data_IF_405642299165
#
_entry.id   IF_405642299165
#
_cell.length_a   1.000
_cell.length_b   1.000
_cell.length_c   1.000
_cell.angle_alpha   90.00
_cell.angle_beta   90.00
_cell.angle_gamma   90.00
#
_symmetry.space_group_name_H-M   'P 1'
#
loop_
_entity.id
_entity.type
_entity.pdbx_description
1 polymer ?
#
# COMPACT_ATOMS: atom_id res chain seq x y z
N UNK A 1 -48.61 78.33 25.92
CA UNK A 1 -48.41 77.63 24.19
C UNK A 1 -47.11 76.57 24.68
N UNK A 2 -47.03 75.45 25.03
CA UNK A 2 -46.24 74.55 25.12
C UNK A 2 -46.28 73.75 24.29
N UNK A 3 -44.85 73.12 22.98
CA UNK A 3 -45.04 72.72 22.83
C UNK A 3 -44.06 71.37 22.63
N UNK A 4 -44.67 70.22 22.68
CA UNK A 4 -44.26 69.08 23.41
C UNK A 4 -43.39 68.40 21.46
N UNK A 5 -42.12 68.16 22.07
CA UNK A 5 -41.18 67.24 20.86
C UNK A 5 -41.34 66.16 21.00
N UNK A 6 -41.45 65.33 20.57
CA UNK A 6 -41.81 64.16 20.37
C UNK A 6 -40.31 63.06 19.76
N UNK A 7 -39.50 62.89 20.65
CA UNK A 7 -38.19 62.18 20.04
C UNK A 7 -38.15 61.32 19.56
N UNK A 8 -38.69 60.08 18.49
CA UNK A 8 -38.52 58.68 17.99
C UNK A 8 -37.23 58.09 17.73
N UNK A 9 -37.13 57.50 19.10
CA UNK A 9 -36.02 56.30 19.70
C UNK A 9 -36.39 55.28 18.24
N UNK A 10 -35.11 55.27 17.09
CA UNK A 10 -34.98 54.21 16.37
C UNK A 10 -34.39 53.02 16.93
N UNK A 11 -34.76 51.99 17.33
CA UNK A 11 -33.72 50.65 18.11
C UNK A 11 -33.40 50.17 16.76
N UNK A 12 -32.03 50.78 16.26
CA UNK A 12 -31.17 49.55 15.34
C UNK A 12 -31.04 48.05 16.08
N UNK A 13 -31.87 47.11 16.06
CA UNK A 13 -31.56 46.06 16.53
C UNK A 13 -30.48 45.49 15.94
N UNK A 14 -29.35 45.24 15.47
CA UNK A 14 -28.06 44.37 15.11
C UNK A 14 -28.45 42.76 15.02
N UNK A 15 -28.85 42.29 14.54
CA UNK A 15 -28.94 40.88 14.41
C UNK A 15 -27.88 40.18 13.62
N UNK A 16 -26.74 40.03 15.19
CA UNK A 16 -25.44 39.75 14.78
C UNK A 16 -26.28 38.14 14.32
N UNK A 17 -26.16 37.86 12.57
CA UNK A 17 -25.99 36.19 12.64
C UNK A 17 -24.86 35.60 12.51
N UNK A 18 -24.44 35.25 13.88
CA UNK A 18 -23.79 34.03 13.94
C UNK A 18 -24.22 32.55 13.18
N UNK A 19 -23.17 32.97 12.30
CA UNK A 19 -23.06 31.70 11.12
C UNK A 19 -21.94 31.22 12.33
N UNK A 20 -22.79 30.03 12.28
CA UNK A 20 -22.03 28.83 12.89
C UNK A 20 -21.42 28.02 11.70
N UNK A 21 -19.96 28.37 11.96
CA UNK A 21 -19.23 27.61 10.84
C UNK A 21 -19.11 25.89 11.32
N UNK A 22 -20.56 25.65 10.24
CA UNK A 22 -20.25 24.19 10.77
C UNK A 22 -18.49 23.61 10.09
N UNK A 23 -18.34 23.01 11.59
CA UNK A 23 -16.85 22.28 11.47
C UNK A 23 -17.11 21.66 9.97
N UNK A 24 -15.92 21.39 9.33
CA UNK A 24 -15.67 20.69 8.35
C UNK A 24 -16.30 18.86 8.70
N UNK A 25 -16.98 18.35 8.41
CA UNK A 25 -17.51 17.14 8.75
C UNK A 25 -16.08 16.23 8.31
N UNK A 26 -15.20 15.49 9.33
CA UNK A 26 -14.18 14.82 9.33
C UNK A 26 -14.26 13.89 8.08
N UNK A 27 -13.65 13.87 7.22
CA UNK A 27 -13.83 12.91 5.71
C UNK A 27 -13.24 11.49 6.25
N UNK A 28 -13.91 10.41 6.01
CA UNK A 28 -13.18 9.01 5.86
C UNK A 28 -12.35 9.07 4.90
N UNK A 29 -11.40 8.65 5.49
CA UNK A 29 -9.67 8.30 4.42
C UNK A 29 -9.49 6.54 4.79
N UNK A 30 -9.53 5.75 3.17
CA UNK A 30 -8.89 5.01 2.69
C UNK A 30 -7.63 5.00 1.58
N UNK A 31 -6.63 4.11 2.49
CA UNK A 31 -5.06 3.93 1.89
C UNK A 31 -5.20 2.86 1.29
N UNK A 32 -4.61 2.29 -0.17
CA UNK A 32 -4.45 1.31 -0.33
C UNK A 32 -3.07 1.45 -0.81
N UNK A 33 -2.86 0.43 -0.22
CA UNK A 33 -0.92 0.40 -0.71
C UNK A 33 -0.66 -0.71 -1.39
N UNK A 34 -0.23 -1.10 -2.44
CA UNK A 34 0.68 -2.13 -3.21
C UNK A 34 1.65 -2.57 -3.06
N UNK A 35 2.16 -3.93 -3.19
CA UNK A 35 3.77 -4.16 -2.64
C UNK A 35 4.51 -4.19 -4.11
N UNK A 36 5.64 -3.86 -4.51
CA UNK A 36 6.65 -3.93 -5.76
C UNK A 36 5.76 -3.48 -6.78
N UNK A 37 4.55 -2.84 -6.66
CA UNK A 37 3.62 -2.31 -8.48
C UNK A 37 4.79 -1.81 -8.82
N UNK A 38 5.20 -1.38 -10.06
CA UNK A 38 5.71 -0.40 -11.16
C UNK A 38 4.77 0.54 -11.76
N UNK A 39 5.16 0.89 -12.65
CA UNK A 39 4.75 1.88 -13.36
C UNK A 39 3.40 1.38 -14.41
N UNK A 40 3.06 0.32 -14.79
CA UNK A 40 2.84 -0.71 -15.66
C UNK A 40 1.05 -0.81 -15.44
N UNK A 41 0.64 0.23 -15.35
CA UNK A 41 -0.78 1.00 -14.98
C UNK A 41 -1.41 1.60 -16.08
N UNK A 42 -2.61 1.45 -16.77
CA UNK A 42 -2.81 2.40 -18.08
C UNK A 42 -2.77 3.69 -17.90
N UNK A 43 -3.68 4.27 -16.64
CA UNK A 43 -3.38 5.40 -16.53
C UNK A 43 -1.96 6.63 -16.40
N UNK A 44 -1.10 5.60 -16.52
CA UNK A 44 0.66 6.30 -16.51
C UNK A 44 0.67 5.93 -18.04
N UNK A 45 -0.22 5.36 -19.12
CA UNK A 45 -0.04 4.97 -20.54
C UNK A 45 0.62 3.72 -20.93
N UNK A 46 0.70 2.57 -19.75
CA UNK A 46 1.06 1.47 -20.24
C UNK A 46 -0.12 0.90 -20.46
N UNK A 47 -0.15 -0.03 -21.79
CA UNK A 47 -1.25 -1.11 -22.55
C UNK A 47 -0.58 -2.69 -21.96
N UNK A 48 0.52 -2.90 -21.24
CA UNK A 48 0.84 -4.18 -20.70
C UNK A 48 0.07 -4.63 -20.42
N UNK A 49 -1.02 -4.35 -19.04
CA UNK A 49 -1.46 -5.29 -18.60
C UNK A 49 -3.06 -4.51 -18.42
N UNK A 50 -3.81 -4.39 -18.57
CA UNK A 50 -5.21 -4.05 -18.32
C UNK A 50 -5.48 -3.58 -16.34
N UNK A 51 -5.71 -2.59 -16.25
CA UNK A 51 -6.15 -1.72 -15.09
C UNK A 51 -6.99 -1.22 -14.75
N UNK A 52 -8.42 -1.81 -15.31
CA UNK A 52 -9.29 -0.80 -15.43
C UNK A 52 -9.91 0.05 -13.89
N UNK A 53 -9.90 -0.89 -12.75
CA UNK A 53 -9.97 0.18 -12.04
C UNK A 53 -9.34 1.13 -11.29
N UNK A 54 -8.25 1.09 -11.33
CA UNK A 54 -6.88 2.23 -11.23
C UNK A 54 -7.41 3.45 -11.87
N UNK A 55 -7.53 2.97 -13.56
CA UNK A 55 -7.67 4.20 -14.45
C UNK A 55 -9.04 4.64 -14.10
N UNK A 56 -10.11 4.25 -13.79
CA UNK A 56 -11.01 4.51 -13.12
C UNK A 56 -11.10 5.86 -12.15
N UNK A 57 -9.99 4.61 -10.86
CA UNK A 57 -10.16 5.58 -10.06
C UNK A 57 -9.01 7.14 -10.33
N UNK A 58 -8.06 6.72 -11.25
CA UNK A 58 -7.65 8.09 -11.87
C UNK A 58 -8.03 9.02 -12.53
N UNK A 59 -9.44 8.51 -13.40
CA UNK A 59 -10.24 9.45 -13.87
C UNK A 59 -10.87 10.55 -12.92
N UNK A 60 -11.00 10.49 -11.67
CA UNK A 60 -12.15 10.60 -10.92
C UNK A 60 -11.15 11.46 -9.80
N UNK A 61 -10.16 11.28 -9.73
CA UNK A 61 -9.32 11.46 -8.86
C UNK A 61 -7.61 12.55 -9.11
N UNK A 62 -6.83 13.00 -8.25
CA UNK A 62 -5.52 13.42 -8.60
C UNK A 62 -4.73 12.47 -9.08
N UNK A 63 -4.28 12.37 -10.14
CA UNK A 63 -3.19 11.24 -10.58
C UNK A 63 -1.75 11.94 -10.50
N UNK A 64 -0.83 11.20 -9.79
CA UNK A 64 0.40 12.11 -9.26
C UNK A 64 1.26 11.42 -10.18
N UNK A 65 1.57 11.68 -11.44
CA UNK A 65 2.46 11.28 -12.48
C UNK A 65 3.76 10.98 -12.49
N UNK A 66 4.59 11.56 -11.33
CA UNK A 66 5.98 11.71 -11.01
C UNK A 66 6.26 11.72 -9.91
N UNK A 67 5.50 10.20 -8.40
CA UNK A 67 5.63 9.69 -7.32
C UNK A 67 6.87 8.39 -7.49
N UNK A 68 7.43 9.13 -6.43
CA UNK A 68 8.81 7.70 -6.17
C UNK A 68 8.21 7.32 -5.22
N UNK A 69 8.48 5.56 -4.99
CA UNK A 69 8.72 5.16 -4.04
C UNK A 69 9.98 5.58 -2.80
N UNK A 70 9.51 5.88 -1.25
CA UNK A 70 10.80 6.47 -0.76
C UNK A 70 12.55 5.59 -0.27
N UNK A 71 11.82 4.43 -0.87
CA UNK A 71 13.27 3.46 -0.66
C UNK A 71 12.72 2.16 -1.86
N UNK A 72 13.83 1.20 -1.94
CA UNK A 72 13.50 0.54 -2.87
C UNK A 72 13.59 -1.17 -2.51
N UNK A 73 13.37 -0.92 -0.98
CA UNK A 73 13.02 -2.15 -0.48
C UNK A 73 11.55 -1.96 0.90
N UNK A 74 10.97 -3.04 0.87
CA UNK A 74 9.44 -2.59 1.73
C UNK A 74 9.93 -1.89 2.97
N UNK A 75 10.91 -2.94 3.77
CA UNK A 75 10.61 -1.98 5.53
C UNK A 75 10.46 -0.16 5.41
N UNK A 76 11.89 -0.20 4.62
CA UNK A 76 12.10 1.33 4.62
C UNK A 76 11.15 2.16 3.76
N UNK A 77 10.22 1.37 2.69
CA UNK A 77 9.58 2.50 2.17
C UNK A 77 8.24 2.60 3.19
N UNK A 78 7.81 2.00 3.41
CA UNK A 78 6.53 1.18 4.74
C UNK A 78 7.02 2.46 5.77
N UNK A 79 7.92 2.19 6.49
CA UNK A 79 8.22 3.14 7.22
C UNK A 79 8.04 4.46 7.34
N UNK A 80 8.87 4.76 5.84
CA UNK A 80 9.14 5.97 5.45
C UNK A 80 7.31 6.91 5.08
N UNK A 81 6.59 5.74 4.44
CA UNK A 81 5.14 6.44 4.10
C UNK A 81 4.59 6.50 5.11
N UNK A 82 4.65 5.53 5.98
CA UNK A 82 3.87 5.76 7.53
C UNK A 82 4.38 7.15 8.40
N UNK A 83 5.89 7.25 8.50
CA UNK A 83 5.98 7.93 9.58
C UNK A 83 6.44 9.18 8.88
N UNK A 84 6.69 9.58 7.65
CA UNK A 84 6.96 10.94 7.13
C UNK A 84 8.46 11.35 6.67
N UNK A 85 9.31 10.41 7.34
CA UNK A 85 10.86 9.97 7.45
C UNK A 85 11.45 9.65 6.43
N UNK A 86 11.96 10.14 5.72
CA UNK A 86 12.88 9.13 4.94
C UNK A 86 14.07 8.71 4.70
N UNK A 87 14.14 7.35 4.73
CA UNK A 87 15.34 6.27 4.87
C UNK A 87 16.70 6.93 5.16
N UNK A 88 17.25 8.28 4.66
CA UNK A 88 18.09 8.82 4.85
C UNK A 88 18.25 10.11 6.05
N UNK A 89 16.95 9.58 6.93
CA UNK A 89 16.66 10.93 7.69
C UNK A 89 16.91 10.02 8.97
N UNK A 90 16.14 8.42 8.86
CA UNK A 90 16.46 7.66 10.08
C UNK A 90 17.52 6.99 9.96
N UNK A 91 18.35 6.45 8.84
CA UNK A 91 18.87 5.27 8.84
C UNK A 91 18.64 3.49 8.86
N UNK A 92 17.31 3.75 8.38
CA UNK A 92 16.42 2.40 8.18
C UNK A 92 16.52 1.94 6.39
N UNK A 93 17.68 1.23 5.90
CA UNK A 93 17.76 0.96 4.50
C UNK A 93 17.22 0.06 4.23
N UNK A 94 17.00 -1.29 5.17
CA UNK A 94 16.59 -2.76 5.59
C UNK A 94 15.76 -3.15 5.72
N UNK A 95 14.99 -4.38 5.65
CA UNK A 95 14.00 -4.95 5.63
C UNK A 95 14.45 -5.49 7.16
N UNK A 96 15.51 -5.85 7.33
CA UNK A 96 16.08 -5.83 9.42
C UNK A 96 16.10 -5.13 9.62
N UNK A 97 15.64 -3.49 9.55
CA UNK A 97 15.73 -2.40 9.99
C UNK A 97 14.24 -2.08 10.92
N UNK A 98 14.51 -2.44 12.40
CA UNK A 98 13.31 -2.04 13.24
C UNK A 98 13.09 -0.96 13.64
N UNK A 99 12.29 0.17 12.99
CA UNK A 99 12.62 1.22 13.23
C UNK A 99 11.96 1.72 14.52
N UNK A 100 10.80 0.84 15.51
CA UNK A 100 10.70 1.47 17.06
C UNK A 100 11.08 1.12 18.01
N UNK A 101 12.45 0.62 18.56
CA UNK A 101 13.85 0.92 19.17
C UNK A 101 14.18 1.75 18.63
N UNK A 102 14.59 2.38 17.46
CA UNK A 102 15.49 3.32 17.14
C UNK A 102 14.98 4.80 17.35
N UNK A 103 13.73 4.60 17.08
CA UNK A 103 12.58 6.06 17.48
C UNK A 103 11.19 5.45 17.87
N UNK A 104 11.37 5.21 19.69
CA UNK A 104 10.03 4.92 20.30
C UNK A 104 8.96 6.22 20.01
N UNK A 105 9.44 7.17 20.35
CA UNK A 105 8.13 8.11 20.16
C UNK A 105 7.94 8.83 18.69
N UNK A 106 8.26 8.24 17.77
CA UNK A 106 7.88 8.23 16.20
C UNK A 106 6.32 8.15 16.19
N UNK A 107 5.62 8.88 16.00
CA UNK A 107 3.93 8.55 15.61
C UNK A 107 3.90 8.66 14.02
N UNK A 108 3.22 7.80 14.14
CA UNK A 108 2.74 6.91 12.50
C UNK A 108 1.82 7.71 12.09
N UNK A 109 1.46 7.73 11.07
CA UNK A 109 0.10 7.80 10.03
C UNK A 109 -1.16 7.00 11.06
N UNK A 110 -1.48 6.24 11.20
CA UNK A 110 -2.23 5.53 12.15
C UNK A 110 -2.27 6.06 13.37
N UNK A 111 -1.89 6.20 13.90
CA UNK A 111 -1.53 6.89 15.45
C UNK A 111 -1.81 8.31 15.46
N UNK A 112 -1.47 9.04 14.27
CA UNK A 112 -1.70 10.24 14.51
C UNK A 112 -3.64 10.58 13.76
N UNK A 113 -3.88 9.87 13.23
CA UNK A 113 -5.38 9.53 12.95
C UNK A 113 -6.00 9.29 14.22
N UNK A 114 -5.47 8.12 15.09
CA UNK A 114 -6.52 8.15 16.11
C UNK A 114 -6.14 9.18 17.43
N UNK A 115 -5.58 9.84 17.24
CA UNK A 115 -5.26 10.69 18.69
C UNK A 115 -6.29 11.88 18.10
N UNK A 116 -6.35 12.03 16.27
CA UNK A 116 -7.54 13.09 16.21
C UNK A 116 -9.34 12.25 16.14
N UNK A 117 -9.48 11.58 17.05
CA UNK A 117 -10.57 10.69 17.20
C UNK A 117 -10.75 9.97 15.99
N UNK A 118 -10.35 9.41 14.93
CA UNK A 118 -10.57 8.37 14.10
C UNK A 118 -10.40 7.39 14.45
N UNK A 119 -11.79 6.45 13.73
CA UNK A 119 -11.30 5.08 14.16
C UNK A 119 -10.30 4.23 13.15
N UNK A 120 -9.25 3.69 13.45
CA UNK A 120 -8.15 3.77 12.80
C UNK A 120 -7.96 2.18 12.94
N UNK A 121 -8.28 1.79 11.61
CA UNK A 121 -8.59 0.03 11.16
C UNK A 121 -7.57 -0.04 9.76
N UNK A 122 -6.83 -1.65 10.09
CA UNK A 122 -5.73 -2.02 8.97
C UNK A 122 -6.13 -3.33 8.42
N UNK A 123 -5.26 -3.85 7.47
CA UNK A 123 -5.61 -5.14 7.18
C UNK A 123 -4.62 -5.40 5.94
N UNK A 124 -3.61 -6.76 6.08
CA UNK A 124 -2.61 -6.88 5.11
C UNK A 124 -1.70 -6.60 5.70
N UNK A 125 -0.69 -6.39 4.13
CA UNK A 125 0.81 -5.91 4.47
C UNK A 125 0.80 -4.31 4.56
N UNK A 126 0.40 -3.86 5.38
CA UNK A 126 0.52 -1.99 6.00
C UNK A 126 1.76 -1.98 6.07
N UNK A 127 2.49 -2.87 7.43
CA UNK A 127 3.75 -3.03 7.55
C UNK A 127 4.50 -3.84 6.88
N UNK A 128 5.83 -3.66 7.19
CA UNK A 128 6.46 -5.22 6.49
C UNK A 128 6.13 -6.07 7.94
N UNK A 129 6.31 -7.31 6.97
CA UNK A 129 5.74 -8.63 7.42
C UNK A 129 6.24 -9.28 8.86
N UNK A 130 7.41 -9.05 9.32
CA UNK A 130 8.63 -9.18 10.14
C UNK A 130 7.69 -8.75 11.29
N UNK A 131 8.31 -9.87 12.67
CA UNK A 131 7.79 -9.72 13.54
C UNK A 131 7.92 -8.19 14.37
N UNK A 132 6.52 -7.51 15.05
CA UNK A 132 7.29 -6.49 15.77
C UNK A 132 6.91 -4.75 15.03
N UNK A 133 6.97 -5.17 13.71
CA UNK A 133 7.37 -4.05 12.55
C UNK A 133 5.89 -3.38 12.89
N UNK A 134 4.69 -4.03 13.04
CA UNK A 134 3.33 -3.48 13.08
C UNK A 134 2.85 -3.53 14.49
N UNK A 135 3.02 -2.07 15.15
CA UNK A 135 2.77 -1.62 16.51
C UNK A 135 1.02 -2.07 17.13
N UNK A 136 0.87 -2.75 17.51
CA UNK A 136 -0.63 -3.27 17.52
C UNK A 136 -1.52 -1.95 18.39
N UNK A 137 -0.93 -1.31 18.82
CA UNK A 137 -1.64 0.13 19.83
C UNK A 137 -2.25 1.17 18.63
N UNK A 138 -1.42 1.25 17.48
CA UNK A 138 -2.05 2.19 16.56
C UNK A 138 -3.25 1.86 16.22
N UNK A 139 -3.62 1.05 16.13
CA UNK A 139 -5.12 0.13 16.08
C UNK A 139 -6.30 0.11 16.40
N UNK A 140 -7.55 0.27 16.26
CA UNK A 140 -8.32 -0.53 16.51
C UNK A 140 -8.94 -1.59 16.41
N UNK A 141 -8.70 -1.88 15.11
CA UNK A 141 -8.67 -3.61 14.48
C UNK A 141 -7.86 -3.69 13.20
N UNK A 142 -7.35 -4.68 13.31
CA UNK A 142 -6.17 -5.01 12.08
C UNK A 142 -6.84 -6.48 11.77
N UNK A 143 -6.73 -6.53 10.51
CA UNK A 143 -7.00 -7.69 10.26
C UNK A 143 -5.52 -8.44 9.67
N UNK A 144 -4.55 -9.58 10.42
CA UNK A 144 -3.27 -9.86 10.46
C UNK A 144 -3.54 -11.06 9.33
N UNK A 145 -3.27 -11.25 7.99
CA UNK A 145 -3.66 -11.62 6.92
C UNK A 145 -1.70 -13.07 7.46
N UNK A 146 -1.04 -12.62 8.28
CA UNK A 146 0.34 -13.67 8.25
C UNK A 146 -0.09 -14.69 9.70
N UNK A 147 -0.91 -14.02 10.90
CA UNK A 147 -1.83 -14.52 11.89
C UNK A 147 -1.97 -15.78 11.82
N UNK A 148 -2.88 -15.77 10.37
CA UNK A 148 -4.02 -16.87 10.26
C UNK A 148 -3.51 -17.87 9.29
N UNK A 149 -2.78 -18.97 9.64
CA UNK A 149 -1.91 -19.68 8.82
C UNK A 149 -2.83 -20.57 8.05
N UNK A 150 -3.85 -20.91 8.46
CA UNK A 150 -4.77 -21.37 7.40
C UNK A 150 -5.67 -20.68 6.31
N UNK A 151 -5.46 -19.46 6.28
CA UNK A 151 -6.07 -18.57 5.14
C UNK A 151 -4.81 -18.22 4.29
N UNK A 152 -3.77 -18.61 4.84
CA UNK A 152 -2.93 -18.19 3.41
C UNK A 152 -2.10 -19.32 2.94
N UNK A 153 -3.23 -19.79 2.08
CA UNK A 153 -2.51 -20.73 1.18
C UNK A 153 -1.68 -20.99 0.17
N UNK A 154 -1.11 -18.99 -0.52
CA UNK A 154 -0.57 -19.17 -1.64
C UNK A 154 0.57 -18.07 -1.12
N UNK A 155 0.77 -17.29 -0.16
CA UNK A 155 1.80 -16.28 0.04
C UNK A 155 2.98 -16.97 0.63
N UNK A 156 2.79 -17.74 1.85
CA UNK A 156 3.90 -18.35 3.02
C UNK A 156 3.30 -19.76 3.18
N UNK A 157 2.48 -20.33 2.02
CA UNK A 157 2.18 -21.76 2.08
C UNK A 157 3.55 -22.68 3.24
N UNK A 158 2.92 -22.43 4.18
CA UNK A 158 3.58 -24.12 4.99
C UNK A 158 5.13 -23.63 5.71
N UNK A 159 5.53 -22.65 6.04
CA UNK A 159 6.84 -23.01 7.11
C UNK A 159 6.64 -24.31 7.69
N UNK A 160 7.42 -25.16 6.80
CA UNK A 160 7.87 -26.82 7.56
C UNK A 160 6.98 -27.51 6.75
N UNK A 161 5.91 -27.73 5.49
CA UNK A 161 5.59 -28.65 4.72
C UNK A 161 5.57 -28.01 3.14
N UNK A 162 5.76 -29.44 2.77
CA UNK A 162 6.19 -29.39 1.40
C UNK A 162 5.68 -28.12 0.41
N UNK A 163 6.83 -27.21 -0.08
CA UNK A 163 6.10 -26.27 -0.91
C UNK A 163 6.58 -26.97 -2.02
N UNK A 164 5.29 -26.89 -3.00
CA UNK A 164 5.24 -27.21 -3.76
C UNK A 164 5.48 -26.08 -4.80
N UNK A 165 6.54 -25.82 -5.67
CA UNK A 165 7.20 -25.00 -6.72
C UNK A 165 6.12 -25.35 -7.83
N UNK A 166 5.67 -24.24 -8.58
CA UNK A 166 5.19 -24.83 -9.71
C UNK A 166 6.23 -24.63 -10.76
N UNK A 167 7.44 -24.06 -10.60
CA UNK A 167 8.53 -24.40 -11.49
C UNK A 167 9.52 -25.55 -11.18
N UNK A 168 9.19 -26.67 -11.45
CA UNK A 168 10.73 -27.61 -10.75
C UNK A 168 11.97 -27.61 -11.38
N UNK A 169 12.02 -26.68 -12.57
CA UNK A 169 12.80 -26.11 -13.02
C UNK A 169 13.95 -25.47 -12.67
N UNK A 170 13.68 -24.71 -11.42
CA UNK A 170 14.72 -23.32 -10.92
C UNK A 170 15.78 -24.02 -10.09
N UNK A 171 16.96 -23.60 -10.10
CA UNK A 171 17.75 -23.57 -8.82
C UNK A 171 17.06 -23.19 -7.47
N UNK A 172 16.86 -24.18 -6.58
CA UNK A 172 16.40 -23.49 -5.77
C UNK A 172 17.02 -22.45 -4.51
N UNK A 173 17.06 -21.01 -5.23
CA UNK A 173 17.40 -20.06 -4.12
C UNK A 173 17.49 -20.42 -2.36
N UNK A 174 18.10 -20.09 -1.86
CA UNK A 174 18.38 -19.91 -0.31
C UNK A 174 17.55 -19.73 0.31
N UNK A 175 16.68 -18.12 -0.31
CA UNK A 175 15.13 -17.38 0.26
C UNK A 175 14.11 -17.94 -0.50
N UNK A 176 14.00 -19.08 -1.44
CA UNK A 176 12.86 -19.40 -1.89
C UNK A 176 11.64 -18.40 -2.51
N UNK A 177 11.90 -17.52 -2.64
CA UNK A 177 11.21 -16.40 -3.07
C UNK A 177 10.69 -16.09 -4.67
N UNK A 178 11.43 -16.58 -5.41
CA UNK A 178 11.30 -16.96 -6.80
C UNK A 178 10.17 -17.35 -7.33
N UNK A 179 9.29 -18.09 -7.59
CA UNK A 179 8.73 -18.53 -7.95
C UNK A 179 7.19 -18.13 -9.37
N UNK A 180 6.64 -18.25 -10.48
CA UNK A 180 5.26 -17.96 -10.44
C UNK A 180 4.73 -18.90 -11.14
N UNK A 181 3.28 -18.90 -11.14
CA UNK A 181 2.31 -19.81 -11.76
C UNK A 181 0.90 -19.15 -11.57
N UNK A 182 0.14 -19.60 -12.35
CA UNK A 182 -1.30 -19.76 -12.47
C UNK A 182 -1.96 -20.55 -11.71
N UNK A 183 -2.79 -20.08 -10.75
CA UNK A 183 -3.51 -20.81 -9.60
C UNK A 183 -4.64 -21.44 -10.13
N UNK A 184 -5.53 -22.29 -9.95
CA UNK A 184 -6.70 -22.91 -10.25
C UNK A 184 -7.70 -22.70 -9.12
N UNK A 185 -7.95 -21.13 -8.15
CA UNK A 185 -8.31 -20.63 -7.49
C UNK A 185 -9.06 -19.39 -7.81
N UNK A 186 -10.10 -18.93 -7.07
CA UNK A 186 -10.84 -17.44 -7.35
C UNK A 186 -9.56 -16.51 -6.34
N UNK A 187 -9.99 -14.84 -6.98
CA UNK A 187 -9.42 -14.01 -6.28
C UNK A 187 -9.77 -13.73 -4.64
N UNK A 188 -11.26 -13.82 -4.26
CA UNK A 188 -10.84 -14.63 -3.02
C UNK A 188 -10.80 -15.68 -2.05
N UNK A 189 -10.03 -16.78 -2.54
CA UNK A 189 -9.32 -17.74 -1.78
C UNK A 189 -7.63 -17.10 -2.50
N UNK A 190 -7.38 -16.35 -2.49
CA UNK A 190 -6.56 -15.52 -2.31
C UNK A 190 -5.77 -14.91 -0.78
N UNK A 191 -4.80 -14.75 -0.57
CA UNK A 191 -4.41 -13.93 0.59
C UNK A 191 -4.60 -12.45 0.60
N UNK A 192 -4.91 -11.77 -0.62
CA UNK A 192 -5.11 -10.27 -0.68
C UNK A 192 -6.38 -10.64 -1.00
N UNK A 193 -7.58 -11.63 -1.35
CA UNK A 193 -9.06 -11.76 -1.53
C UNK A 193 -9.19 -11.38 0.20
N UNK A 194 -8.67 -12.30 1.09
CA UNK A 194 -9.28 -12.18 2.80
C UNK A 194 -9.08 -11.24 2.94
N UNK A 195 -8.03 -10.25 2.52
CA UNK A 195 -7.98 -8.46 2.98
C UNK A 195 -8.81 -7.92 2.16
N UNK A 196 -9.02 -7.91 1.06
CA UNK A 196 -9.82 -7.10 0.66
C UNK A 196 -11.63 -7.53 0.81
N UNK A 197 -11.69 -8.96 1.23
CA UNK A 197 -13.10 -8.98 1.75
C UNK A 197 -13.32 -8.48 3.30
N UNK A 198 -12.19 -8.83 3.75
CA UNK A 198 -12.74 -7.73 4.99
C UNK A 198 -12.49 -6.57 5.35
N UNK A 199 -11.32 -5.55 4.24
CA UNK A 199 -12.25 -4.34 3.88
C UNK A 199 -13.23 -3.79 3.65
N UNK A 200 -14.01 -4.82 2.85
CA UNK A 200 -15.18 -4.08 1.92
C UNK A 200 -16.75 -5.10 3.35
N UNK A 201 -15.93 -5.95 4.32
CA UNK A 201 -16.83 -5.67 5.25
C UNK A 201 -16.83 -4.83 5.94
N UNK A 202 -15.80 -3.86 6.70
CA UNK A 202 -15.33 -3.00 7.12
C UNK A 202 -16.24 -2.04 6.72
N UNK A 203 -16.09 -0.97 5.40
CA UNK A 203 -16.79 0.05 5.05
C UNK A 203 -18.10 -0.52 4.46
N UNK A 204 -18.76 -1.42 4.78
CA UNK A 204 -20.13 -2.09 4.99
C UNK A 204 -20.63 -1.71 6.27
N UNK A 205 -19.86 -1.57 6.91
CA UNK A 205 -20.61 -1.28 8.50
C UNK A 205 -20.94 0.33 8.80
N UNK A 206 -22.15 0.30 9.67
CA UNK A 206 -22.10 1.63 9.77
C UNK A 206 -20.84 2.31 10.84
N UNK A 207 -20.37 3.23 10.68
CA UNK A 207 -19.28 4.18 11.41
C UNK A 207 -19.46 4.74 12.15
N UNK A 208 -19.62 5.12 13.44
CA UNK A 208 -19.99 6.09 15.21
C UNK A 208 -18.66 7.43 14.83
N UNK A 209 -17.85 6.98 13.78
CA UNK A 209 -17.11 8.35 14.00
C UNK A 209 -16.47 8.27 12.50
N UNK A 210 -15.21 9.37 11.88
CA UNK A 210 -15.10 8.91 10.80
C UNK A 210 -13.59 7.65 10.77
N UNK A 211 -13.63 7.27 9.78
CA UNK A 211 -12.33 6.38 10.03
C UNK A 211 -11.15 6.49 8.99
N UNK A 212 -9.93 5.59 9.72
CA UNK A 212 -9.06 5.98 8.54
C UNK A 212 -9.23 4.52 8.64
N UNK A 213 -8.61 3.95 7.01
CA UNK A 213 -8.85 2.49 7.11
C UNK A 213 -7.54 1.81 6.07
N UNK A 214 -6.26 1.24 6.57
CA UNK A 214 -5.48 1.18 5.81
C UNK A 214 -5.02 -0.49 4.74
N UNK A 215 -5.22 -1.01 3.60
CA UNK A 215 -4.87 -1.71 3.29
C UNK A 215 -4.20 -1.73 2.46
N UNK A 216 -3.31 -3.01 2.85
CA UNK A 216 -2.13 -3.47 2.48
C UNK A 216 -2.41 -4.62 1.70
N UNK A 217 -2.15 -4.65 0.33
CA UNK A 217 -2.80 -5.80 -0.83
C UNK A 217 -0.83 -6.29 -1.17
N UNK A 218 -0.94 -7.44 -0.89
CA UNK A 218 1.15 -7.95 -0.95
C UNK A 218 1.54 -8.24 -2.65
N UNK A 219 0.57 -8.13 -3.83
CA UNK A 219 0.58 -8.81 -5.11
C UNK A 219 0.74 -7.49 -5.53
N UNK A 220 1.50 -7.31 -6.46
CA UNK A 220 2.45 -8.34 -7.35
C UNK A 220 3.58 -8.48 -6.79
N UNK A 221 3.89 -8.65 -5.26
CA UNK A 221 5.44 -8.98 -4.75
C UNK A 221 5.58 -10.42 -4.91
N UNK A 222 6.72 -10.87 -4.97
CA UNK A 222 6.97 -12.23 -5.02
C UNK A 222 6.41 -13.44 -3.74
N UNK A 223 6.39 -14.47 -4.59
CA UNK A 223 5.64 -15.23 -5.19
C UNK A 223 5.18 -14.58 -6.76
N UNK A 224 5.43 -14.85 -7.73
CA UNK A 224 4.12 -14.22 -9.11
C UNK A 224 2.97 -14.79 -8.76
N UNK A 225 2.00 -15.32 -8.04
CA UNK A 225 1.22 -16.42 -8.02
C UNK A 225 -0.36 -15.45 -8.50
N UNK A 226 -1.01 -15.96 -9.28
CA UNK A 226 -2.15 -15.42 -9.61
C UNK A 226 -3.28 -16.62 -10.17
N UNK A 227 -4.81 -16.03 -10.01
CA UNK A 227 -5.32 -17.03 -10.76
C UNK A 227 -5.49 -17.28 -12.00
N UNK A 228 -5.52 -18.81 -12.69
CA UNK A 228 -5.48 -18.39 -14.16
C UNK A 228 -6.19 -17.64 -15.15
N UNK A 229 -7.19 -17.23 -14.88
CA UNK A 229 -8.21 -16.12 -15.36
C UNK A 229 -7.54 -14.94 -15.69
N UNK A 230 -6.74 -14.32 -14.63
CA UNK A 230 -5.59 -13.14 -14.99
C UNK A 230 -4.73 -13.60 -15.76
N UNK A 231 -3.63 -14.29 -16.10
CA UNK A 231 -2.91 -14.94 -17.11
C UNK A 231 -3.36 -15.21 -18.09
N UNK A 232 -4.59 -15.46 -18.48
CA UNK A 232 -5.52 -15.55 -19.73
C UNK A 232 -6.12 -14.37 -20.63
N UNK A 233 -5.94 -13.35 -19.48
CA UNK A 233 -6.01 -12.01 -19.95
C UNK A 233 -5.04 -11.54 -20.61
N UNK A 234 -3.30 -11.57 -20.48
CA UNK A 234 -2.35 -11.67 -21.16
C UNK A 234 -1.80 -12.53 -21.58
N UNK A 235 -2.27 -13.57 -22.45
CA UNK A 235 -1.20 -14.58 -23.43
C UNK A 235 0.26 -14.40 -23.59
N UNK A 236 0.84 -15.70 -23.00
CA UNK A 236 2.42 -15.11 -23.13
C UNK A 236 3.00 -14.47 -24.46
N UNK A 237 2.47 -15.10 -25.61
CA UNK A 237 2.14 -14.23 -27.44
C UNK A 237 2.10 -13.23 -27.32
N UNK A 238 0.92 -12.10 -26.61
CA UNK A 238 1.27 -11.24 -26.63
C UNK A 238 2.21 -10.44 -25.06
N UNK A 239 2.96 -10.91 -24.72
CA UNK A 239 4.08 -10.27 -23.79
C UNK A 239 5.00 -9.97 -24.45
N UNK A 240 5.30 -8.69 -23.97
CA UNK A 240 6.43 -7.69 -24.98
C UNK A 240 6.96 -7.58 -23.61
N UNK A 241 8.95 -7.66 -23.58
CA UNK A 241 9.49 -7.40 -22.69
C UNK A 241 10.40 -6.12 -22.50
N UNK A 242 10.25 -5.42 -21.34
CA UNK A 242 10.14 -3.99 -21.15
C UNK A 242 11.98 -3.99 -21.85
N UNK A 243 11.79 -2.66 -22.07
CA UNK A 243 13.08 -1.83 -23.43
C UNK A 243 13.73 -2.42 -22.36
N UNK A 244 15.16 -2.62 -22.78
CA UNK A 244 16.25 -2.49 -21.62
C UNK A 244 17.26 -1.35 -22.23
N UNK A 245 17.37 -0.49 -21.48
CA UNK A 245 18.36 0.65 -22.24
C UNK A 245 19.77 0.54 -22.23
N UNK A 246 21.01 -0.56 -23.17
CA UNK A 246 21.83 0.00 -23.28
C UNK A 246 22.52 1.03 -22.39
N UNK A 247 24.10 0.35 -21.58
CA UNK A 247 24.32 1.61 -20.70
C UNK A 247 23.84 2.07 -19.62
N UNK A 248 22.42 1.58 -19.29
CA UNK A 248 21.53 1.89 -18.50
C UNK A 248 22.08 2.48 -17.18
N UNK A 249 23.51 1.53 -16.30
CA UNK A 249 24.16 2.18 -15.28
C UNK A 249 25.44 3.02 -15.29
N UNK A 250 25.56 3.68 -16.67
CA UNK A 250 26.60 4.41 -16.63
C UNK A 250 26.81 5.29 -15.98
N UNK A 251 25.74 5.62 -15.22
CA UNK A 251 25.85 7.48 -14.74
C UNK A 251 25.40 6.84 -12.90
N UNK A 252 25.58 5.25 -12.53
CA UNK A 252 25.41 5.12 -11.27
C UNK A 252 26.61 4.86 -10.67
N UNK A 253 26.90 5.49 -9.16
CA UNK A 253 28.12 4.75 -8.61
C UNK A 253 28.74 3.69 -8.63
N UNK A 254 30.00 3.33 -8.68
CA UNK A 254 30.15 1.76 -8.36
C UNK A 254 29.61 0.79 -7.70
N UNK A 255 29.25 1.13 -6.25
CA UNK A 255 28.79 0.67 -5.24
C UNK A 255 27.25 0.31 -5.77
N UNK A 256 26.57 0.73 -6.70
CA UNK A 256 25.41 0.68 -6.75
C UNK A 256 25.56 -0.28 -8.55
N UNK A 257 26.22 0.34 -9.37
CA UNK A 257 26.60 -0.72 -10.33
C UNK A 257 27.11 -2.39 -9.67
N UNK A 258 27.89 -2.72 -8.75
CA UNK A 258 28.34 -3.85 -8.09
C UNK A 258 26.97 -4.58 -7.50
N UNK A 259 25.94 -3.57 -6.68
CA UNK A 259 24.65 -4.00 -6.49
C UNK A 259 23.97 -4.58 -7.87
N UNK A 260 23.96 -4.17 -8.73
CA UNK A 260 23.21 -4.21 -10.03
C UNK A 260 23.89 -5.79 -11.05
N UNK A 261 25.07 -5.90 -10.99
CA UNK A 261 26.15 -7.09 -11.04
C UNK A 261 25.56 -8.21 -10.51
N UNK A 262 25.36 -7.79 -9.10
CA UNK A 262 25.18 -9.32 -8.45
C UNK A 262 23.92 -9.40 -8.45
N UNK A 263 22.54 -9.18 -8.58
CA UNK A 263 21.28 -9.28 -9.05
C UNK A 263 21.50 -9.94 -10.38
N UNK A 264 22.11 -9.54 -11.30
CA UNK A 264 22.15 -10.20 -12.82
C UNK A 264 22.58 -10.77 -12.91
N UNK A 265 23.34 -11.79 -11.84
CA UNK A 265 23.90 -13.58 -12.23
C UNK A 265 22.65 -14.17 -11.53
N UNK A 266 21.58 -13.37 -10.97
CA UNK A 266 20.24 -14.48 -10.68
C UNK A 266 19.27 -14.55 -11.92
N UNK A 267 19.28 -13.22 -12.20
CA UNK A 267 18.55 -13.46 -14.04
C UNK A 267 19.08 -14.08 -15.00
N UNK A 268 20.70 -14.21 -15.51
CA UNK A 268 20.97 -15.00 -15.76
C UNK A 268 20.72 -16.69 -15.45
N UNK A 269 20.55 -17.07 -14.58
CA UNK A 269 19.70 -18.54 -14.03
C UNK A 269 18.05 -18.44 -14.86
N UNK A 270 17.69 -17.35 -14.84
CA UNK A 270 16.16 -17.38 -15.52
C UNK A 270 16.24 -17.51 -16.96
N UNK A 271 17.15 -16.84 -17.73
CA UNK A 271 17.50 -16.62 -18.74
C UNK A 271 18.08 -18.43 -19.80
N UNK A 272 18.38 -19.03 -18.55
CA UNK A 272 18.91 -20.57 -19.08
C UNK A 272 17.85 -21.59 -18.94
N UNK A 273 16.65 -20.98 -18.47
CA UNK A 273 15.15 -22.07 -18.46
C UNK A 273 14.27 -21.72 -18.96
#
# INVERSE_FOLDING_TARGET
MVKLCWTILISFVWCFGVSTSRAAEQPNVLMIILDDMNDWVGCLGSDRVPTPNIDALAKRGLLFTNAHAPSPKCAPSRAAILTGRRASSTGLYSNGHWWRPAYPDLVTLPHYFKNHSYHVAGGGKVHHHTDGFNPPDQWDEYFDLIADQDLVVDYFSRRGEERRFFTDKMPRHPNNSLDWGAMDVDDMEMGDGHTVRWATEFLAREQEKPFFLVVGIFQPHLPFYAPRKHFDKVPLENVELPINKRGDLDDIPPGGQELAANRRKDLRMIEKY
#
